data_IF_513545129855
#
_entry.id   IF_513545129855
#
_cell.length_a   1.000
_cell.length_b   1.000
_cell.length_c   1.000
_cell.angle_alpha   90.00
_cell.angle_beta   90.00
_cell.angle_gamma   90.00
#
_symmetry.space_group_name_H-M   'P 1'
#
loop_
_entity.id
_entity.type
_entity.pdbx_description
1 polymer ?
#
# COMPACT_ATOMS: atom_id res chain seq x y z
N UNK A 1 -25.94 -11.51 2.26
CA UNK A 1 -25.21 -12.42 1.46
C UNK A 1 -24.30 -13.05 1.58
N UNK A 2 -24.09 -14.06 0.69
CA UNK A 2 -22.64 -15.15 0.79
C UNK A 2 -21.68 -14.68 0.17
N UNK A 3 -20.66 -14.21 0.26
CA UNK A 3 -19.38 -13.49 -0.13
C UNK A 3 -18.14 -14.58 0.03
N UNK A 4 -17.59 -14.70 -1.05
CA UNK A 4 -16.47 -15.28 -1.10
C UNK A 4 -15.51 -14.67 -0.97
N UNK A 5 -14.22 -14.67 -0.46
CA UNK A 5 -12.92 -14.18 -0.79
C UNK A 5 -11.99 -15.08 -1.10
N UNK A 6 -11.18 -14.79 -2.15
CA UNK A 6 -9.72 -15.04 -2.81
C UNK A 6 -8.44 -14.89 -2.29
N UNK A 7 -8.76 -15.56 -1.20
CA UNK A 7 -7.40 -14.50 -0.31
C UNK A 7 -7.32 -15.81 1.52
N UNK A 8 -5.78 -16.24 1.46
CA UNK A 8 -5.76 -17.03 2.26
C UNK A 8 -5.11 -16.28 3.98
N UNK A 9 -6.11 -15.33 4.71
CA UNK A 9 -5.53 -14.66 5.78
C UNK A 9 -4.90 -15.13 6.44
N UNK A 10 -4.10 -13.99 7.34
CA UNK A 10 -2.62 -14.38 7.43
C UNK A 10 -2.74 -13.75 9.08
N UNK A 11 -2.47 -14.25 10.37
CA UNK A 11 -2.32 -13.68 11.17
C UNK A 11 -0.83 -12.91 11.80
N UNK A 12 -0.52 -12.69 10.96
CA UNK A 12 0.83 -11.53 10.99
C UNK A 12 1.35 -10.34 10.02
N UNK A 13 1.91 -10.02 10.12
CA UNK A 13 2.72 -8.63 8.94
C UNK A 13 2.81 -9.19 7.86
N UNK A 14 1.82 -9.63 6.83
CA UNK A 14 1.75 -10.08 5.62
C UNK A 14 1.61 -9.02 4.65
N UNK A 15 2.54 -8.21 4.47
CA UNK A 15 1.66 -7.32 3.50
C UNK A 15 0.09 -6.54 3.42
N UNK A 16 0.07 -5.41 2.39
CA UNK A 16 -1.01 -4.71 2.34
C UNK A 16 -2.60 -5.30 1.73
N UNK A 17 -2.13 -6.56 1.01
CA UNK A 17 -3.19 -7.41 0.87
C UNK A 17 -3.70 -8.16 1.71
N UNK A 18 -2.85 -8.91 2.76
CA UNK A 18 -3.59 -9.28 3.73
C UNK A 18 -4.03 -8.73 5.07
N UNK A 19 -3.83 -6.78 5.14
CA UNK A 19 -4.51 -6.50 5.73
C UNK A 19 -5.85 -5.62 4.69
N UNK A 20 -5.86 -5.59 3.71
CA UNK A 20 -7.17 -5.56 3.36
C UNK A 20 -8.35 -6.43 3.21
N UNK A 21 -8.02 -7.69 2.93
CA UNK A 21 -8.62 -8.99 3.10
C UNK A 21 -9.09 -9.10 4.58
N UNK A 22 -8.26 -9.13 5.64
CA UNK A 22 -8.62 -9.20 7.25
C UNK A 22 -9.91 -7.76 7.08
N UNK A 23 -9.24 -7.09 7.46
CA UNK A 23 -10.58 -5.62 7.08
C UNK A 23 -11.60 -5.59 6.75
N UNK A 24 -12.11 -6.20 5.11
CA UNK A 24 -13.02 -6.42 4.72
C UNK A 24 -13.72 -7.76 5.33
N UNK A 25 -13.30 -8.50 5.57
CA UNK A 25 -14.01 -9.67 6.03
C UNK A 25 -14.48 -9.27 7.74
N UNK A 26 -14.03 -8.92 8.31
CA UNK A 26 -14.53 -7.76 9.73
C UNK A 26 -15.85 -7.20 9.53
N UNK A 27 -15.73 -6.08 8.22
CA UNK A 27 -16.45 -5.49 8.00
C UNK A 27 -17.51 -6.16 7.23
N UNK A 28 -17.67 -7.01 6.65
CA UNK A 28 -18.51 -7.88 5.81
C UNK A 28 -19.52 -9.08 7.64
N UNK A 29 -18.60 -9.17 7.98
CA UNK A 29 -19.24 -9.82 9.45
C UNK A 29 -20.02 -9.14 10.30
N UNK A 30 -19.47 -8.17 10.47
CA UNK A 30 -20.17 -6.62 11.48
C UNK A 30 -21.02 -6.54 10.75
N UNK A 31 -21.61 -6.23 9.15
CA UNK A 31 -22.57 -5.96 8.75
C UNK A 31 -23.51 -7.01 7.93
N UNK A 32 -23.72 -8.49 8.63
CA UNK A 32 -24.17 -9.40 8.66
C UNK A 32 -24.31 -10.27 7.77
N UNK A 33 -22.99 -10.15 6.92
CA UNK A 33 -23.06 -11.21 6.08
C UNK A 33 -21.81 -12.50 6.24
N UNK A 34 -22.29 -13.32 5.48
CA UNK A 34 -21.47 -14.87 5.19
C UNK A 34 -20.57 -14.94 4.53
N UNK A 35 -19.07 -15.00 4.87
CA UNK A 35 -17.84 -15.25 4.58
C UNK A 35 -17.53 -16.51 4.03
N UNK A 36 -17.01 -16.39 3.12
CA UNK A 36 -16.20 -18.40 2.71
C UNK A 36 -14.97 -17.40 2.09
N UNK A 37 -14.08 -18.60 2.19
CA UNK A 37 -13.07 -18.39 0.95
C UNK A 37 -12.37 -19.63 -0.26
N UNK A 38 -13.90 -20.55 -0.26
CA UNK A 38 -13.69 -21.58 -0.94
C UNK A 38 -15.19 -21.39 -1.85
N UNK A 39 -14.92 -22.00 -3.36
CA UNK A 39 -15.84 -22.36 -4.12
C UNK A 39 -17.12 -23.48 -4.14
N UNK A 40 -16.89 -24.04 -3.19
CA UNK A 40 -17.56 -25.19 -2.85
C UNK A 40 -19.28 -24.32 -2.30
N UNK A 41 -19.86 -23.93 -2.07
CA UNK A 41 -21.28 -23.38 -2.22
C UNK A 41 -21.76 -23.40 -3.60
N UNK A 42 -22.81 -23.84 -3.68
CA UNK A 42 -23.77 -23.56 -4.87
C UNK A 42 -24.54 -21.64 -4.66
N UNK A 43 -24.59 -21.81 -3.55
CA UNK A 43 -25.62 -19.72 -3.03
C UNK A 43 -24.29 -18.84 -2.50
N UNK A 44 -23.57 -18.76 -3.32
CA UNK A 44 -22.45 -17.87 -3.46
C UNK A 44 -23.06 -16.79 -3.99
N UNK A 45 -23.45 -15.26 -3.24
CA UNK A 45 -23.76 -13.65 -4.07
C UNK A 45 -22.86 -13.58 -4.96
N UNK A 46 -21.51 -12.88 -3.88
CA UNK A 46 -20.81 -12.58 -4.52
C UNK A 46 -19.15 -12.83 -4.99
N UNK A 47 -18.48 -12.64 -5.51
CA UNK A 47 -17.06 -13.67 -5.66
C UNK A 47 -15.82 -12.74 -5.39
N UNK A 48 -15.37 -11.96 -4.67
CA UNK A 48 -14.14 -11.05 -4.79
C UNK A 48 -12.55 -11.91 -5.49
N UNK A 49 -12.37 -11.51 -6.49
CA UNK A 49 -11.01 -11.86 -7.00
C UNK A 49 -10.22 -10.41 -6.96
N UNK A 50 -8.90 -11.03 -5.86
CA UNK A 50 -8.28 -9.98 -5.46
C UNK A 50 -6.95 -10.46 -6.24
N UNK A 51 -6.30 -11.40 -6.18
CA UNK A 51 -5.41 -12.06 -6.87
C UNK A 51 -5.74 -13.19 -8.29
N UNK A 52 -5.62 -13.16 -9.75
CA UNK A 52 -6.55 -13.93 -10.39
C UNK A 52 -5.32 -15.30 -10.28
N UNK A 53 -4.28 -15.67 -10.06
CA UNK A 53 -2.98 -16.65 -10.04
C UNK A 53 -3.58 -17.96 -9.06
N UNK A 54 -4.49 -18.75 -9.52
CA UNK A 54 -4.57 -20.01 -8.42
C UNK A 54 -3.16 -20.71 -8.42
N UNK A 55 -2.33 -20.31 -8.85
CA UNK A 55 -0.80 -20.97 -7.88
C UNK A 55 -0.37 -20.36 -7.40
N UNK A 56 -0.52 -19.07 -6.73
CA UNK A 56 0.16 -17.98 -5.41
C UNK A 56 -0.50 -18.76 -4.69
N UNK A 57 0.21 -19.22 -3.03
CA UNK A 57 0.47 -19.85 -2.17
C UNK A 57 -0.53 -19.12 -1.62
N UNK A 58 -0.73 -17.24 -1.79
CA UNK A 58 -1.79 -16.73 -0.88
C UNK A 58 -2.87 -16.84 -0.96
N UNK A 59 -3.29 -17.38 -2.38
CA UNK A 59 -4.91 -17.10 -2.93
C UNK A 59 -5.71 -18.92 -2.48
N UNK A 60 -7.11 -18.50 -2.72
CA UNK A 60 -7.42 -19.99 -2.30
C UNK A 60 -8.44 -20.00 -3.99
N UNK A 61 -8.69 -19.37 -4.57
CA UNK A 61 -8.87 -19.45 -6.15
C UNK A 61 -8.32 -18.10 -6.45
N UNK A 62 -8.41 -18.90 -7.92
CA UNK A 62 -8.05 -17.66 -9.27
C UNK A 62 -9.20 -17.75 -9.96
N UNK A 63 -8.56 -16.92 -11.01
CA UNK A 63 -10.07 -16.67 -12.22
C UNK A 63 -9.83 -17.71 -12.59
N UNK A 64 -9.18 -18.82 -13.15
CA UNK A 64 -9.71 -20.00 -13.63
C UNK A 64 -10.54 -21.37 -13.21
N UNK A 65 -10.48 -21.24 -11.52
CA UNK A 65 -11.64 -21.36 -10.55
C UNK A 65 -13.00 -21.05 -10.77
N UNK A 66 -13.24 -19.37 -10.70
CA UNK A 66 -14.04 -19.03 -10.91
C UNK A 66 -15.32 -18.97 -12.23
N UNK A 67 -14.15 -19.28 -13.24
CA UNK A 67 -15.10 -19.64 -14.34
C UNK A 67 -15.45 -20.85 -14.41
N UNK A 68 -14.41 -21.82 -13.66
CA UNK A 68 -15.14 -23.18 -13.70
C UNK A 68 -16.91 -23.29 -12.40
N UNK A 69 -16.41 -22.39 -11.86
CA UNK A 69 -17.54 -22.33 -10.52
C UNK A 69 -18.69 -21.43 -11.21
N UNK A 70 -18.62 -20.38 -12.29
CA UNK A 70 -19.46 -19.83 -12.71
C UNK A 70 -20.43 -20.79 -13.81
N UNK A 71 -19.01 -21.72 -14.81
CA UNK A 71 -19.92 -22.53 -15.42
C UNK A 71 -20.27 -24.21 -14.94
N UNK A 72 -20.63 -24.69 -13.76
CA UNK A 72 -20.42 -25.56 -12.94
C UNK A 72 -21.77 -25.72 -11.91
N UNK A 73 -21.48 -24.69 -11.64
CA UNK A 73 -22.09 -24.19 -10.37
C UNK A 73 -23.48 -23.28 -9.82
N UNK A 74 -22.81 -21.91 -10.17
CA UNK A 74 -23.96 -21.35 -9.85
C UNK A 74 -22.93 -19.87 -10.95
N UNK A 75 -23.82 -19.51 -12.45
CA UNK A 75 -23.29 -18.79 -13.09
C UNK A 75 -24.30 -17.42 -12.96
N UNK A 76 -25.21 -17.03 -11.91
CA UNK A 76 -25.63 -15.83 -10.86
C UNK A 76 -24.47 -14.92 -10.05
N UNK A 77 -23.90 -15.44 -9.55
CA UNK A 77 -23.03 -15.10 -8.53
C UNK A 77 -22.30 -14.08 -9.38
N UNK A 78 -21.91 -12.45 -8.62
CA UNK A 78 -21.13 -12.05 -9.55
C UNK A 78 -20.05 -11.49 -9.43
N UNK A 79 -19.06 -11.40 -9.98
CA UNK A 79 -17.77 -11.64 -9.68
C UNK A 79 -17.57 -10.13 -10.07
N UNK A 80 -16.41 -9.55 -8.54
CA UNK A 80 -15.75 -8.20 -8.57
C UNK A 80 -13.88 -8.56 -8.68
N UNK A 81 -13.37 -7.97 -9.74
CA UNK A 81 -11.97 -7.67 -10.04
C UNK A 81 -11.36 -6.98 -8.95
N UNK A 82 -10.59 -7.03 -8.17
CA UNK A 82 -10.00 -6.10 -7.54
C UNK A 82 -8.57 -5.78 -8.08
N UNK A 83 -8.30 -4.88 -8.54
CA UNK A 83 -6.39 -4.82 -9.07
C UNK A 83 -5.95 -4.19 -8.35
N UNK A 84 -4.70 -4.76 -7.76
CA UNK A 84 -3.92 -4.09 -7.01
C UNK A 84 -2.15 -4.20 -7.18
N UNK A 85 -2.46 -4.81 -8.22
CA UNK A 85 -0.93 -5.16 -8.77
C UNK A 85 -0.76 -4.44 -10.30
N UNK A 86 0.40 -4.72 -10.72
CA UNK A 86 0.83 -4.53 -12.61
C UNK A 86 2.57 -4.38 -12.51
N UNK A 87 2.48 -4.75 -13.82
CA UNK A 87 3.69 -4.83 -14.90
C UNK A 87 4.64 -3.85 -14.01
N UNK A 88 4.17 -2.20 -13.62
CA UNK A 88 5.29 -1.74 -13.59
C UNK A 88 6.05 -1.81 -12.20
N UNK A 89 5.40 -2.14 -11.22
CA UNK A 89 5.33 -2.33 -9.85
C UNK A 89 6.88 -2.86 -9.48
N UNK A 90 7.09 -4.30 -10.83
CA UNK A 90 8.21 -4.89 -10.63
C UNK A 90 8.92 -4.94 -11.29
N UNK A 91 8.70 -4.04 -12.15
CA UNK A 91 9.24 -4.28 -14.00
C UNK A 91 9.01 -5.67 -14.80
N UNK A 92 8.07 -6.21 -14.59
CA UNK A 92 7.71 -7.32 -15.10
C UNK A 92 6.76 -6.82 -16.62
N UNK A 93 6.28 -8.18 -17.28
CA UNK A 93 6.20 -8.36 -18.50
C UNK A 93 4.77 -9.04 -19.23
N UNK A 94 4.24 -9.65 -17.83
CA UNK A 94 3.14 -10.43 -18.19
C UNK A 94 1.96 -10.23 -17.50
N UNK A 95 2.35 -9.74 -15.96
CA UNK A 95 0.88 -9.10 -15.21
C UNK A 95 -0.14 -8.74 -16.06
N UNK A 96 -0.03 -7.72 -16.49
CA UNK A 96 -0.53 -6.62 -17.04
C UNK A 96 -1.49 -7.95 -17.99
N UNK A 97 -1.08 -8.12 -19.27
CA UNK A 97 -2.06 -9.35 -20.15
C UNK A 97 -2.58 -10.17 -19.18
N UNK A 98 -2.11 -10.79 -18.18
CA UNK A 98 -3.23 -11.97 -17.22
C UNK A 98 -4.20 -10.92 -17.04
N UNK A 99 -4.00 -9.78 -15.81
CA UNK A 99 -5.21 -9.06 -15.12
C UNK A 99 -6.07 -9.46 -16.21
N UNK A 100 -5.73 -8.52 -17.31
CA UNK A 100 -6.50 -7.90 -18.60
C UNK A 100 -7.56 -9.59 -18.86
N UNK A 101 -6.88 -11.00 -18.95
CA UNK A 101 -7.54 -11.81 -19.44
C UNK A 101 -8.26 -12.27 -18.59
N UNK A 102 -7.69 -12.69 -17.35
CA UNK A 102 -8.70 -12.78 -15.76
C UNK A 102 -9.93 -11.80 -16.03
N UNK A 103 -9.88 -10.43 -16.10
CA UNK A 103 -10.93 -9.72 -16.03
C UNK A 103 -12.02 -9.95 -16.96
N UNK A 104 -12.04 -11.25 -17.96
CA UNK A 104 -13.38 -11.57 -18.41
C UNK A 104 -14.12 -11.84 -17.68
N UNK A 105 -13.86 -12.65 -16.92
CA UNK A 105 -14.65 -13.37 -15.75
C UNK A 105 -15.28 -12.71 -14.72
N UNK A 106 -15.03 -10.94 -14.77
CA UNK A 106 -15.58 -10.38 -13.75
C UNK A 106 -16.35 -9.10 -14.43
N UNK A 107 -17.85 -9.43 -13.80
CA UNK A 107 -18.92 -8.63 -13.57
C UNK A 107 -18.81 -6.47 -13.49
N UNK A 108 -17.62 -6.94 -12.76
CA UNK A 108 -17.16 -5.48 -12.20
C UNK A 108 -15.52 -5.28 -11.48
N UNK A 109 -15.03 -4.33 -12.36
CA UNK A 109 -13.32 -3.83 -11.94
C UNK A 109 -13.60 -3.06 -10.57
N UNK A 110 -12.66 -3.06 -9.58
CA UNK A 110 -12.63 -2.30 -8.69
C UNK A 110 -11.04 -1.87 -8.51
N UNK A 111 -10.44 -0.52 -8.46
CA UNK A 111 -8.98 0.04 -8.87
C UNK A 111 -8.71 0.57 -7.37
N UNK A 112 -7.32 0.27 -6.95
CA UNK A 112 -7.12 1.06 -5.78
C UNK A 112 -6.32 2.03 -6.24
N UNK A 113 -6.45 3.05 -6.95
CA UNK A 113 -5.94 4.15 -7.29
C UNK A 113 -6.14 4.22 -8.87
N UNK A 114 -6.44 5.86 -9.05
CA UNK A 114 -6.91 6.15 -10.40
C UNK A 114 -5.84 5.86 -11.58
N UNK A 115 -4.20 6.09 -11.47
CA UNK A 115 -3.29 5.55 -12.93
C UNK A 115 -3.59 4.26 -12.98
N UNK A 116 -4.02 3.45 -12.22
CA UNK A 116 -4.16 1.78 -12.56
C UNK A 116 -5.13 1.64 -14.01
N UNK A 117 -6.12 2.90 -13.67
CA UNK A 117 -6.86 2.69 -15.60
C UNK A 117 -6.00 2.98 -16.19
N UNK A 118 -5.33 3.89 -16.28
CA UNK A 118 -4.33 4.09 -17.45
C UNK A 118 -3.97 3.21 -18.13
N UNK A 119 -3.25 2.09 -17.33
CA UNK A 119 -2.83 0.99 -17.45
C UNK A 119 -3.57 -0.08 -18.58
N UNK A 120 -3.13 -0.82 -19.21
CA UNK A 120 -4.09 -1.88 -20.43
C UNK A 120 -4.26 -3.19 -19.39
N UNK A 121 -4.89 -3.17 -18.32
CA UNK A 121 -5.31 -4.11 -16.95
C UNK A 121 -6.29 -4.75 -16.86
N UNK A 122 -7.46 -4.12 -18.16
CA UNK A 122 -8.62 -5.00 -17.70
C UNK A 122 -9.68 -4.48 -18.74
N UNK A 123 -11.20 -5.16 -18.82
CA UNK A 123 -12.05 -4.87 -20.13
C UNK A 123 -12.34 -3.62 -20.00
N UNK A 124 -12.15 -2.61 -20.57
CA UNK A 124 -12.70 -1.52 -20.66
C UNK A 124 -14.18 -0.93 -20.96
N UNK A 125 -15.12 -1.81 -21.73
CA UNK A 125 -16.55 -1.86 -22.16
C UNK A 125 -17.26 -2.55 -20.67
N UNK A 126 -16.42 -2.93 -19.36
CA UNK A 126 -17.22 -3.28 -18.07
C UNK A 126 -17.13 -2.08 -16.81
N UNK A 127 -18.22 -2.42 -16.45
CA UNK A 127 -18.15 -1.45 -15.08
C UNK A 127 -17.19 -1.16 -14.27
N UNK A 128 -16.53 -0.24 -13.95
CA UNK A 128 -15.43 -0.11 -13.18
C UNK A 128 -15.63 1.09 -12.13
N UNK A 129 -14.83 1.24 -11.06
CA UNK A 129 -14.79 1.86 -10.09
C UNK A 129 -13.16 2.08 -9.15
N UNK A 130 -13.21 3.58 -8.95
CA UNK A 130 -11.67 3.73 -8.11
C UNK A 130 -12.10 3.59 -6.66
N UNK A 131 -11.35 2.56 -5.86
CA UNK A 131 -11.87 2.62 -4.31
C UNK A 131 -10.52 2.79 -3.73
N UNK A 132 -10.29 3.99 -3.23
CA UNK A 132 -8.92 4.20 -2.54
C UNK A 132 -8.75 3.24 -1.55
N UNK A 133 -7.54 2.82 -0.80
CA UNK A 133 -7.26 1.85 0.27
C UNK A 133 -7.25 2.64 1.22
N UNK A 134 -8.04 2.25 2.63
CA UNK A 134 -7.77 3.18 3.99
C UNK A 134 -6.68 2.50 4.79
N UNK A 135 -5.95 2.75 5.90
CA UNK A 135 -5.87 2.95 6.69
C UNK A 135 -6.56 2.34 8.34
N UNK A 136 -6.41 1.16 8.70
CA UNK A 136 -7.59 0.65 10.36
C UNK A 136 -7.62 2.24 11.22
N UNK A 137 -8.41 3.07 11.42
CA UNK A 137 -8.40 4.22 12.43
C UNK A 137 -8.23 3.81 13.95
N UNK A 138 -8.22 2.73 14.32
CA UNK A 138 -8.57 2.24 15.51
C UNK A 138 -6.80 1.94 15.56
N UNK A 139 -5.79 1.86 15.03
CA UNK A 139 -4.45 1.33 15.02
C UNK A 139 -3.65 2.49 14.55
N UNK A 140 -4.14 3.08 13.45
CA UNK A 140 -3.13 4.30 12.73
C UNK A 140 -4.05 5.87 13.05
N UNK A 141 -3.49 6.80 14.14
CA UNK A 141 -4.20 7.66 14.36
C UNK A 141 -3.46 8.50 14.92
N UNK A 142 -3.73 9.73 14.81
CA UNK A 142 -3.16 11.06 15.47
C UNK A 142 -3.22 11.79 16.45
N UNK A 143 -4.17 10.43 17.23
CA UNK A 143 -4.50 11.27 19.12
C UNK A 143 -3.08 11.20 19.88
N UNK A 144 -3.34 12.40 20.98
CA UNK A 144 -1.58 12.57 21.85
C UNK A 144 -0.42 13.11 20.72
N UNK A 145 -0.36 13.01 18.98
CA UNK A 145 0.48 13.32 18.28
C UNK A 145 1.43 14.69 18.86
N UNK A 146 2.58 15.04 19.56
CA UNK A 146 3.31 16.32 19.30
C UNK A 146 4.11 16.53 18.29
N UNK A 147 3.56 17.56 17.50
CA UNK A 147 4.41 17.87 16.20
C UNK A 147 5.80 18.78 16.51
N UNK A 148 6.09 18.45 15.42
CA UNK A 148 7.56 19.06 15.46
C UNK A 148 7.66 20.50 15.50
N UNK A 149 8.28 20.89 16.80
CA UNK A 149 8.50 22.59 17.31
C UNK A 149 9.68 23.72 16.48
N UNK A 150 10.85 22.77 15.23
CA UNK A 150 11.66 23.56 14.95
C UNK A 150 13.24 23.74 15.31
N UNK A 151 12.90 22.91 16.96
CA UNK A 151 14.22 23.09 17.95
C UNK A 151 14.89 22.07 18.18
N UNK A 152 14.29 20.98 17.50
CA UNK A 152 15.27 19.61 17.89
C UNK A 152 14.99 18.99 16.51
N UNK A 153 16.03 18.12 15.74
CA UNK A 153 16.55 17.87 15.02
C UNK A 153 15.31 16.84 14.62
N UNK A 154 14.35 16.85 13.19
CA UNK A 154 13.10 16.47 12.77
C UNK A 154 13.50 14.75 12.39
N UNK A 155 12.66 14.06 13.01
CA UNK A 155 12.62 13.00 12.95
C UNK A 155 12.28 12.32 11.31
N UNK A 156 12.34 11.98 10.82
CA UNK A 156 12.08 11.46 9.22
C UNK A 156 11.84 9.84 9.54
N UNK A 157 10.74 9.26 9.40
CA UNK A 157 10.74 7.71 8.94
C UNK A 157 9.86 7.59 7.36
N UNK A 158 10.23 6.05 7.10
CA UNK A 158 9.76 4.97 5.83
C UNK A 158 9.59 3.78 6.65
N UNK A 159 8.40 3.19 6.33
CA UNK A 159 8.53 1.79 6.24
C UNK A 159 8.11 0.68 5.08
N UNK A 160 8.38 -0.51 5.11
CA UNK A 160 8.25 -1.09 4.16
C UNK A 160 8.57 -2.39 4.44
N UNK A 161 7.48 -3.55 3.92
CA UNK A 161 7.96 -4.64 4.04
C UNK A 161 8.76 -5.44 3.39
N UNK A 162 8.30 -5.36 2.65
CA UNK A 162 9.37 -5.89 0.77
C UNK A 162 10.49 -4.90 0.48
N UNK A 163 11.51 -5.93 0.54
CA UNK A 163 13.06 -5.31 0.54
C UNK A 163 13.39 -4.97 -1.20
N UNK A 164 12.00 -4.96 -2.28
CA UNK A 164 12.52 -4.91 -3.62
C UNK A 164 12.88 -3.44 -3.50
N UNK A 165 13.82 -2.93 -4.40
CA UNK A 165 14.35 -1.92 -4.93
C UNK A 165 13.66 -0.70 -5.52
N UNK A 166 12.20 -1.18 -6.07
CA UNK A 166 11.26 -0.13 -6.72
C UNK A 166 10.73 0.09 -5.67
N UNK A 167 10.89 -0.14 -4.09
CA UNK A 167 10.25 0.52 -2.49
C UNK A 167 11.13 1.64 -2.47
N UNK A 168 11.97 2.44 -3.51
CA UNK A 168 12.41 3.85 -3.54
C UNK A 168 14.19 3.67 -2.60
N UNK A 169 14.69 2.35 -2.73
CA UNK A 169 16.40 2.57 -1.88
C UNK A 169 17.03 3.32 -2.47
N UNK A 170 17.04 3.47 -4.00
CA UNK A 170 17.64 4.94 -3.99
C UNK A 170 17.94 6.09 -3.57
N UNK A 171 16.84 6.77 -3.15
CA UNK A 171 16.41 7.64 -2.23
C UNK A 171 16.59 7.72 -0.94
N UNK A 172 16.81 6.46 -0.15
CA UNK A 172 16.79 6.51 0.86
C UNK A 172 18.11 5.89 1.43
N UNK A 173 19.23 5.76 0.44
CA UNK A 173 20.42 5.52 0.32
C UNK A 173 20.93 6.98 -0.04
N UNK A 174 20.10 7.84 -0.66
CA UNK A 174 20.72 9.43 -0.69
C UNK A 174 20.21 10.30 0.54
N UNK A 175 19.69 10.18 1.49
CA UNK A 175 19.08 10.33 2.73
C UNK A 175 19.93 10.01 3.46
N UNK A 176 20.81 8.80 3.05
CA UNK A 176 21.35 8.08 3.98
C UNK A 176 23.11 8.75 4.60
N UNK A 177 23.30 8.87 2.67
CA UNK A 177 24.52 10.09 3.12
C UNK A 177 24.48 11.36 3.07
N UNK A 178 23.37 11.84 3.04
CA UNK A 178 22.80 13.47 3.22
C UNK A 178 22.76 13.55 4.74
N UNK A 179 22.25 13.19 5.45
CA UNK A 179 22.30 13.19 7.23
C UNK A 179 23.48 13.42 7.78
N UNK A 180 24.60 12.74 7.29
CA UNK A 180 26.22 12.87 7.89
C UNK A 180 26.45 14.31 7.04
N UNK A 181 26.44 14.85 6.11
CA UNK A 181 27.08 16.07 5.76
C UNK A 181 26.76 17.35 7.02
N UNK A 182 27.89 18.45 6.75
CA UNK A 182 28.01 19.36 7.60
C UNK A 182 26.67 19.74 7.44
N UNK A 183 25.86 20.10 6.37
CA UNK A 183 24.95 21.19 6.22
C UNK A 183 23.41 20.14 7.04
N UNK A 184 23.54 18.80 7.15
CA UNK A 184 22.13 18.60 7.46
C UNK A 184 22.65 17.43 9.15
N UNK A 185 23.70 17.60 9.31
CA UNK A 185 24.52 16.95 10.66
C UNK A 185 23.69 17.59 11.74
N UNK A 186 23.04 16.83 12.56
CA UNK A 186 22.52 17.23 13.91
C UNK A 186 21.05 17.75 13.76
N UNK A 187 20.84 17.74 12.38
CA UNK A 187 19.06 18.64 11.72
C UNK A 187 18.17 17.61 11.75
N UNK A 188 18.53 16.30 11.18
CA UNK A 188 18.25 15.19 10.62
C UNK A 188 18.34 14.12 11.46
N UNK A 189 17.17 13.02 11.64
CA UNK A 189 17.41 11.67 12.04
C UNK A 189 16.90 11.16 11.27
N UNK A 190 17.27 9.82 10.61
CA UNK A 190 16.33 8.86 9.91
C UNK A 190 16.55 7.35 10.40
N UNK A 191 14.81 7.15 10.31
CA UNK A 191 14.50 5.63 10.41
C UNK A 191 14.00 5.00 9.33
N UNK A 192 14.70 3.43 8.94
CA UNK A 192 13.92 3.04 7.80
C UNK A 192 13.36 1.80 8.94
N UNK A 193 12.13 1.70 8.49
CA UNK A 193 11.48 0.08 9.65
C UNK A 193 11.28 -0.91 8.17
N UNK A 194 11.80 -2.25 8.30
CA UNK A 194 11.80 -3.08 7.20
C UNK A 194 12.67 -4.34 6.83
N UNK A 195 12.44 -4.97 6.05
CA UNK A 195 13.34 -5.38 5.58
C UNK A 195 14.34 -4.76 4.29
N UNK A 196 15.59 -5.43 4.08
CA UNK A 196 16.60 -4.54 3.18
C UNK A 196 17.03 -5.50 2.28
N UNK A 197 17.13 -4.97 1.08
CA UNK A 197 17.83 -5.77 -0.10
C UNK A 197 19.12 -6.44 0.81
N UNK A 198 19.54 -8.54 0.31
CA UNK A 198 20.74 -9.04 0.95
C UNK A 198 21.96 -8.12 0.38
N UNK A 199 23.05 -8.25 1.55
CA UNK A 199 24.10 -7.33 1.60
C UNK A 199 24.04 -5.67 1.22
N UNK A 200 22.91 -4.92 1.68
CA UNK A 200 22.58 -3.83 1.89
C UNK A 200 22.74 -2.80 3.30
N UNK A 201 23.38 -2.11 3.62
CA UNK A 201 23.02 -1.54 4.99
C UNK A 201 23.24 0.07 5.16
N UNK A 202 22.53 0.33 5.73
CA UNK A 202 23.10 1.82 6.07
C UNK A 202 23.94 2.16 7.09
N UNK A 203 24.58 3.09 6.93
CA UNK A 203 25.77 3.73 7.80
C UNK A 203 25.34 4.61 9.08
N UNK A 204 24.08 5.55 8.30
CA UNK A 204 23.84 6.96 9.15
C UNK A 204 22.36 6.75 9.63
N UNK A 205 21.37 5.46 9.14
CA UNK A 205 19.86 5.37 9.35
C UNK A 205 19.80 4.49 10.15
N UNK A 206 19.03 5.03 11.29
CA UNK A 206 17.98 4.12 12.24
C UNK A 206 17.54 2.87 11.43
N UNK A 207 18.00 1.90 11.43
CA UNK A 207 17.70 0.59 10.76
C UNK A 207 16.59 -0.27 11.76
N UNK A 208 15.13 -0.57 11.82
CA UNK A 208 14.57 -1.40 12.44
C UNK A 208 13.88 -2.78 11.65
N UNK A 209 13.71 -3.79 12.40
CA UNK A 209 13.27 -4.90 11.40
C UNK A 209 11.42 -4.48 11.47
N UNK A 210 10.81 -5.37 10.45
CA UNK A 210 9.76 -5.06 9.98
C UNK A 210 8.62 -5.39 11.34
N UNK A 211 7.62 -4.30 11.25
CA UNK A 211 6.80 -4.34 12.45
C UNK A 211 5.22 -4.04 12.06
N UNK A 212 4.19 -4.20 12.64
CA UNK A 212 2.73 -3.91 12.27
C UNK A 212 1.90 -3.83 13.47
N UNK A 213 0.69 -3.19 12.95
CA UNK A 213 -0.49 -2.92 13.67
C UNK A 213 0.05 -2.19 15.07
N UNK A 214 -0.47 -2.20 16.15
CA UNK A 214 -0.28 -0.87 17.47
C UNK A 214 1.16 -1.04 17.39
N UNK A 215 1.96 -2.22 17.22
CA UNK A 215 3.59 -1.79 17.36
C UNK A 215 4.25 -0.65 16.51
N UNK A 216 3.56 -0.84 15.33
CA UNK A 216 4.17 0.11 13.91
C UNK A 216 3.64 1.24 14.09
N UNK A 217 2.07 1.22 14.58
CA UNK A 217 2.10 2.46 14.98
C UNK A 217 2.25 3.60 16.33
N UNK A 218 2.70 2.69 16.92
CA UNK A 218 3.63 3.20 18.56
C UNK A 218 4.66 3.75 17.62
N UNK A 219 5.71 3.50 17.24
CA UNK A 219 6.79 3.71 16.51
C UNK A 219 6.47 4.78 15.84
N UNK A 220 5.85 4.84 14.23
CA UNK A 220 5.12 6.22 13.57
C UNK A 220 5.19 7.47 14.37
N UNK A 221 4.64 7.48 15.89
CA UNK A 221 4.34 8.62 16.59
C UNK A 221 5.14 8.88 17.09
N UNK A 222 6.16 8.09 17.31
CA UNK A 222 7.50 8.96 17.51
C UNK A 222 8.54 10.00 16.57
N UNK A 223 7.70 9.97 15.28
CA UNK A 223 8.71 10.46 14.24
C UNK A 223 7.81 11.89 13.43
N UNK A 224 8.36 12.61 13.48
CA UNK A 224 7.79 13.81 12.62
C UNK A 224 7.19 14.32 11.17
N UNK A 225 8.27 13.16 10.58
CA UNK A 225 7.99 13.63 9.01
C UNK A 225 7.93 11.97 8.36
N UNK A 226 7.15 11.69 7.46
CA UNK A 226 7.23 10.67 6.76
C UNK A 226 7.86 11.15 5.19
N UNK A 227 8.50 9.94 4.84
CA UNK A 227 9.17 10.09 3.46
C UNK A 227 8.75 8.70 2.36
N UNK A 228 7.80 8.85 1.73
CA UNK A 228 7.66 8.22 0.36
C UNK A 228 8.29 7.83 -0.94
N UNK A 229 9.14 7.30 -1.52
CA UNK A 229 9.89 6.81 -2.40
C UNK A 229 9.90 5.73 -3.15
N UNK A 230 8.61 5.31 -3.18
CA UNK A 230 8.00 4.32 -4.00
C UNK A 230 8.03 4.48 -5.46
N UNK A 231 8.73 3.69 -6.69
CA UNK A 231 8.05 3.72 -7.87
C UNK A 231 7.40 3.02 -8.26
N UNK A 232 6.09 3.35 -9.23
CA UNK A 232 5.14 3.02 -9.75
C UNK A 232 4.09 2.05 -8.53
N UNK A 233 3.96 3.14 -7.74
CA UNK A 233 3.32 1.62 -6.54
C UNK A 233 1.77 1.71 -6.98
N UNK A 234 1.26 0.66 -6.55
CA UNK A 234 -0.18 0.57 -7.02
C UNK A 234 -0.73 1.11 -6.07
N UNK A 235 -0.66 1.10 -4.47
CA UNK A 235 -1.33 1.84 -3.37
C UNK A 235 -1.16 0.94 -2.52
N UNK A 236 0.49 1.52 -1.71
CA UNK A 236 1.20 0.98 -0.56
C UNK A 236 -0.12 1.71 0.65
N UNK A 237 -0.05 0.61 1.70
CA UNK A 237 -0.27 0.65 2.83
C UNK A 237 0.40 1.44 3.59
N UNK A 238 2.16 1.59 3.47
CA UNK A 238 2.91 2.32 4.17
C UNK A 238 2.74 3.63 4.45
N UNK A 239 2.48 4.60 3.07
CA UNK A 239 2.34 5.84 3.17
C UNK A 239 1.03 6.57 4.20
N UNK A 240 -0.14 5.42 3.50
CA UNK A 240 -1.48 6.18 4.20
C UNK A 240 -1.37 5.51 5.62
N UNK A 241 -0.78 4.87 6.03
CA UNK A 241 -0.70 4.48 7.72
C UNK A 241 0.35 5.30 8.47
N UNK A 242 1.54 6.44 7.48
CA UNK A 242 2.48 7.37 8.24
C UNK A 242 1.39 8.49 8.20
N UNK A 243 0.50 9.14 7.32
CA UNK A 243 -0.46 10.11 7.39
C UNK A 243 -1.60 9.52 8.28
N UNK A 244 -2.22 8.69 8.57
CA UNK A 244 -3.10 8.35 9.46
C UNK A 244 -2.64 8.59 10.98
N UNK A 245 -0.95 8.29 11.47
CA UNK A 245 -0.50 8.46 12.59
C UNK A 245 -0.12 10.00 12.38
N UNK A 246 -0.65 10.87 11.73
CA UNK A 246 -0.33 12.61 11.53
C UNK A 246 0.95 12.73 11.16
N UNK A 247 1.72 11.86 10.52
CA UNK A 247 2.73 12.48 10.16
C UNK A 247 2.78 13.05 8.30
N UNK A 248 3.14 14.58 8.42
CA UNK A 248 3.03 15.48 6.86
C UNK A 248 4.32 14.39 5.92
N UNK A 249 3.47 14.54 4.88
CA UNK A 249 4.97 13.25 4.02
C UNK A 249 5.51 14.39 2.70
N UNK A 250 6.62 13.69 2.77
CA UNK A 250 7.34 13.69 1.14
C UNK A 250 7.14 12.82 0.25
N UNK A 251 6.63 12.67 -0.63
CA UNK A 251 6.68 11.64 -1.89
C UNK A 251 7.09 11.95 -2.85
N UNK A 252 7.51 10.79 -3.50
CA UNK A 252 8.22 10.47 -4.82
C UNK A 252 6.82 10.81 -6.07
N UNK A 253 6.82 11.50 -7.18
CA UNK A 253 5.50 12.02 -8.09
C UNK A 253 5.30 10.66 -8.89
N UNK A 254 4.91 9.53 -8.11
CA UNK A 254 4.90 8.27 -9.11
C UNK A 254 3.99 7.26 -8.55
N UNK A 255 3.42 6.75 -9.33
CA UNK A 255 2.07 5.87 -9.48
C UNK A 255 1.08 6.26 -8.50
N UNK A 256 0.43 5.65 -7.59
CA UNK A 256 -0.68 6.34 -7.13
C UNK A 256 -0.22 7.17 -5.60
N UNK A 257 0.93 7.30 -5.47
CA UNK A 257 1.75 8.62 -4.31
C UNK A 257 0.66 9.85 -4.70
N UNK A 258 1.03 10.42 -5.74
CA UNK A 258 -0.03 11.86 -5.99
C UNK A 258 -1.39 11.84 -5.57
N UNK A 259 -1.82 10.70 -5.39
CA UNK A 259 -3.40 10.66 -5.64
C UNK A 259 -3.94 10.59 -4.03
N UNK A 260 -2.74 10.15 -3.41
CA UNK A 260 -3.01 9.62 -1.97
C UNK A 260 -2.75 10.38 -1.21
N UNK A 261 -1.26 11.36 -1.31
CA UNK A 261 -0.46 12.29 -0.60
C UNK A 261 -0.52 13.57 -1.07
N UNK A 262 -1.11 14.38 -1.46
CA UNK A 262 -1.31 15.64 -2.19
C UNK A 262 -2.05 16.67 -1.35
N UNK A 263 -2.77 16.03 -0.30
CA UNK A 263 -3.44 17.06 0.27
C UNK A 263 -2.61 17.19 2.08
N UNK A 264 -1.41 16.29 2.06
CA UNK A 264 -0.94 15.83 3.30
C UNK A 264 0.53 16.43 2.94
N UNK A 265 1.05 16.81 1.89
CA UNK A 265 2.75 17.19 1.97
C UNK A 265 3.02 17.58 0.07
N UNK A 266 4.42 17.70 0.36
CA UNK A 266 5.43 17.69 -1.14
C UNK A 266 5.45 16.27 -1.93
N UNK A 267 4.93 16.91 -3.63
CA UNK A 267 5.79 15.91 -4.25
C UNK A 267 7.20 15.96 -4.49
N UNK A 268 8.11 15.16 -4.68
CA UNK A 268 9.13 14.76 -5.46
C UNK A 268 9.31 14.94 -6.70
N UNK A 269 10.75 14.72 -7.73
CA UNK A 269 11.15 14.15 -8.95
C UNK A 269 11.89 13.62 -8.73
N UNK A 270 11.55 11.93 -9.58
CA UNK A 270 13.31 11.58 -9.13
C UNK A 270 13.62 10.50 -7.59
N UNK A 271 15.14 11.61 -8.36
CA UNK A 271 15.51 11.21 -6.95
C UNK A 271 15.91 12.93 -5.86
N UNK A 272 15.09 13.53 -6.71
CA UNK A 272 15.26 14.88 -6.11
C UNK A 272 14.69 15.47 -4.56
N UNK A 273 14.69 14.76 -3.80
CA UNK A 273 14.10 14.91 -2.64
C UNK A 273 14.66 16.52 -1.33
N UNK A 274 15.17 16.91 -1.51
CA UNK A 274 15.90 17.94 -1.20
C UNK A 274 15.45 19.51 -1.21
N UNK A 275 15.13 19.67 -1.77
CA UNK A 275 13.89 21.07 -1.71
C UNK A 275 12.72 20.77 -1.39
N UNK A 276 12.36 19.65 -1.76
CA UNK A 276 10.65 19.33 -1.25
C UNK A 276 10.97 19.32 0.33
N UNK A 277 12.22 18.82 1.11
CA UNK A 277 12.59 18.55 2.44
C UNK A 277 12.69 20.42 2.84
N UNK A 278 13.35 20.38 2.21
CA UNK A 278 13.64 22.10 3.08
C UNK A 278 12.37 23.08 2.89
N UNK A 279 11.85 22.48 1.68
CA UNK A 279 10.24 23.22 1.95
C UNK A 279 9.29 22.78 2.44
N UNK A 280 9.41 21.61 3.13
CA UNK A 280 8.72 21.00 4.32
C UNK A 280 9.11 21.10 5.39
N UNK A 281 10.39 21.83 5.92
CA UNK A 281 10.78 22.09 7.18
C UNK A 281 10.31 23.99 7.67
N UNK A 282 10.24 24.61 6.11
CA UNK A 282 9.65 25.77 6.24
C UNK A 282 8.26 26.04 6.63
N UNK A 283 7.41 25.10 5.78
CA UNK A 283 5.96 25.26 5.42
C UNK A 283 5.39 23.99 6.90
N UNK A 284 5.89 23.21 7.39
CA UNK A 284 6.12 22.28 8.88
C UNK A 284 4.28 22.14 9.30
N UNK A 285 4.18 23.65 9.55
CA UNK A 285 3.08 23.59 10.38
C UNK A 285 1.62 24.00 9.48
N UNK A 286 1.64 24.63 8.49
CA UNK A 286 0.77 23.92 7.16
C UNK A 286 0.03 22.92 7.10
N UNK A 287 1.08 21.71 6.79
CA UNK A 287 0.83 19.91 7.18
C UNK A 287 0.60 19.11 8.16
N UNK A 288 1.14 19.68 9.58
CA UNK A 288 0.46 19.33 10.69
C UNK A 288 -0.46 19.70 11.29
N UNK A 289 -1.34 19.04 10.78
CA UNK A 289 -2.76 19.20 11.23
C UNK A 289 -3.57 18.01 12.05
#
# INVERSE_FOLDING_TARGET
MKVAIGYKIKNSSWGGGNQFANSLVKALIDEGHKVTYNLVDNDIDIILMIDPRSYNEDITFGSIDIIKYLFLKNKKALVIHRINECDERKNTFHMNKFLKWANYCADYTVFIASWLKTLDLYQRDKPSKVILNGADKQIFHNHNKKFWDGLKPIKIVTHHWSPNKMKGLDVYKKLDDVIATDEWKNKIEFTYIGNLPKGFNFKNTNHISPMHGQKLSKELSKHDLYISASINEPAGMHHIEGISCGLPIIYRNSGALPEYCKDFGLPFENEDFLPSLKKMLQDYSKFSK
#
